data_IF_096361070985
#
_entry.id   IF_096361070985
#
_cell.length_a   1.000
_cell.length_b   1.000
_cell.length_c   1.000
_cell.angle_alpha   90.00
_cell.angle_beta   90.00
_cell.angle_gamma   90.00
#
_symmetry.space_group_name_H-M   'P 1'
#
loop_
_entity.id
_entity.type
_entity.pdbx_description
1 polymer ?
#
# COMPACT_ATOMS: atom_id res chain seq x y z
N UNK A 1 -6.57 6.58 10.55
CA UNK A 1 -5.83 6.37 11.64
C UNK A 1 -4.56 5.99 11.94
N UNK A 2 -4.45 4.51 11.32
CA UNK A 2 -2.72 4.15 11.24
C UNK A 2 -1.75 4.91 10.74
N UNK A 3 -1.98 5.66 9.02
CA UNK A 3 -0.70 6.28 8.91
C UNK A 3 -0.51 7.75 9.74
N UNK A 4 -1.40 7.79 10.41
CA UNK A 4 -0.93 9.27 11.59
C UNK A 4 -0.15 8.97 12.61
N UNK A 5 -0.32 7.84 13.31
CA UNK A 5 0.52 6.92 14.05
C UNK A 5 1.56 6.33 13.48
N UNK A 6 1.45 5.81 12.36
CA UNK A 6 3.01 5.08 11.32
C UNK A 6 3.99 6.63 11.16
N UNK A 7 3.36 7.66 11.32
CA UNK A 7 4.39 8.59 10.54
C UNK A 7 4.76 9.37 11.89
N UNK A 8 4.61 8.76 13.12
CA UNK A 8 5.31 9.09 14.66
C UNK A 8 7.00 7.98 14.67
N UNK A 9 6.64 6.68 13.89
CA UNK A 9 7.45 5.46 14.54
C UNK A 9 8.05 5.52 12.92
N UNK A 10 7.89 5.69 11.90
CA UNK A 10 8.70 4.97 10.52
C UNK A 10 9.82 5.82 10.21
N UNK A 11 10.63 5.51 9.46
CA UNK A 11 11.26 6.07 8.86
C UNK A 11 10.65 6.43 7.52
N UNK A 12 9.87 5.49 6.86
CA UNK A 12 9.33 5.59 5.33
C UNK A 12 7.99 4.95 5.27
N UNK A 13 7.18 5.50 4.87
CA UNK A 13 5.69 4.52 4.81
C UNK A 13 5.23 4.81 3.12
N UNK A 14 4.99 3.84 2.32
CA UNK A 14 5.39 3.77 1.18
C UNK A 14 3.42 3.51 1.21
N UNK A 15 2.92 4.32 -0.22
CA UNK A 15 1.40 4.17 0.37
C UNK A 15 1.27 3.58 -1.35
N UNK A 16 0.31 3.07 -1.63
CA UNK A 16 -0.46 2.62 -2.82
C UNK A 16 -1.99 1.76 -2.53
N UNK A 17 -2.07 1.41 -4.16
CA UNK A 17 -3.45 0.72 -4.11
C UNK A 17 -4.56 1.96 -4.70
N UNK A 18 -5.70 1.95 -4.10
CA UNK A 18 -6.59 2.83 -4.41
C UNK A 18 -6.52 4.16 -3.55
N UNK A 19 -5.98 3.63 -1.84
CA UNK A 19 -6.08 5.21 -1.39
C UNK A 19 -4.82 6.24 -2.09
N UNK A 20 -3.80 5.86 -2.61
CA UNK A 20 -2.88 6.63 -3.10
C UNK A 20 -3.85 7.50 -4.39
N UNK A 21 -4.97 7.30 -5.15
CA UNK A 21 -5.54 7.91 -5.75
C UNK A 21 -5.91 9.29 -5.25
N UNK A 22 -6.84 8.92 -3.83
CA UNK A 22 -6.73 10.42 -2.81
C UNK A 22 -5.66 11.39 -2.57
N UNK A 23 -4.40 10.85 -2.56
CA UNK A 23 -3.62 11.76 -2.58
C UNK A 23 -2.80 12.45 -3.37
N UNK A 24 -3.03 11.71 -4.85
CA UNK A 24 -2.99 12.20 -5.44
C UNK A 24 -4.22 13.48 -6.18
N UNK A 25 -5.18 13.50 -5.57
CA UNK A 25 -6.50 13.73 -5.93
C UNK A 25 -6.24 15.52 -5.12
N UNK A 26 -5.71 15.04 -4.29
CA UNK A 26 -5.46 16.39 -2.63
C UNK A 26 -4.54 16.69 -3.05
N UNK A 27 -3.17 16.53 -4.17
CA UNK A 27 -1.82 17.29 -4.56
C UNK A 27 -2.66 17.98 -5.83
N UNK A 28 -3.81 17.66 -6.55
CA UNK A 28 -4.38 18.36 -7.51
C UNK A 28 -4.24 17.70 -8.68
N UNK A 29 -3.91 16.84 -8.94
CA UNK A 29 -3.89 15.95 -10.06
C UNK A 29 -5.40 15.37 -10.35
N UNK A 30 -5.73 15.21 -11.67
CA UNK A 30 -6.79 14.53 -12.30
C UNK A 30 -6.52 13.15 -12.25
N UNK A 31 -7.58 12.43 -11.47
CA UNK A 31 -7.66 10.82 -11.61
C UNK A 31 -8.10 10.47 -12.38
N UNK A 32 -9.57 10.69 -12.96
CA UNK A 32 -10.36 10.50 -14.08
C UNK A 32 -10.71 9.53 -13.59
N UNK A 33 -11.53 8.27 -13.82
CA UNK A 33 -12.50 7.09 -13.15
C UNK A 33 -11.63 6.77 -11.82
N UNK A 34 -10.43 6.67 -11.31
CA UNK A 34 -9.87 5.95 -10.19
C UNK A 34 -10.86 6.53 -9.15
N UNK A 35 -10.75 5.09 -8.10
CA UNK A 35 -11.51 5.01 -6.73
C UNK A 35 -10.65 6.22 -5.69
N UNK A 36 -11.69 7.33 -5.41
CA UNK A 36 -11.25 8.23 -4.64
C UNK A 36 -12.33 8.51 -2.98
N UNK A 37 -11.40 8.37 -2.26
CA UNK A 37 -12.80 9.25 -0.85
C UNK A 37 -12.54 10.78 -1.03
N UNK A 38 -13.42 11.53 -1.05
CA UNK A 38 -13.65 12.68 -1.57
C UNK A 38 -13.68 13.58 -0.19
N UNK A 39 -14.08 12.81 0.97
CA UNK A 39 -14.09 13.58 2.05
C UNK A 39 -13.42 13.41 3.18
N UNK A 40 -12.32 12.68 2.81
CA UNK A 40 -10.66 12.55 3.21
C UNK A 40 -9.22 13.65 2.65
N UNK A 41 -10.36 14.49 1.60
CA UNK A 41 -8.72 15.08 0.68
C UNK A 41 -8.05 16.14 1.68
N UNK A 42 -9.10 16.71 2.75
CA UNK A 42 -8.23 17.63 3.91
C UNK A 42 -7.19 16.90 4.46
N UNK A 43 -7.84 15.96 5.17
CA UNK A 43 -6.70 15.16 5.94
C UNK A 43 -5.75 14.28 5.16
N UNK A 44 -5.71 14.02 3.63
CA UNK A 44 -5.10 13.59 2.69
C UNK A 44 -3.62 15.04 2.79
N UNK A 45 -4.50 15.90 2.32
CA UNK A 45 -3.09 17.25 2.62
C UNK A 45 -2.90 17.42 3.70
N UNK A 46 -3.54 17.14 4.94
CA UNK A 46 -2.47 16.95 6.50
C UNK A 46 -1.07 16.03 6.60
N UNK A 47 -1.77 15.34 5.65
CA UNK A 47 -0.64 13.73 6.04
C UNK A 47 0.62 13.85 4.87
N UNK A 48 -0.02 14.62 4.00
CA UNK A 48 1.24 15.24 2.87
C UNK A 48 1.97 15.84 3.28
N UNK A 49 1.50 16.74 4.25
CA UNK A 49 2.61 18.06 4.85
C UNK A 49 3.23 17.40 6.57
N UNK A 50 2.81 16.48 6.70
CA UNK A 50 2.91 16.05 7.87
C UNK A 50 4.23 14.86 7.44
N UNK A 51 4.07 14.22 6.94
CA UNK A 51 4.88 13.12 6.49
C UNK A 51 6.13 13.86 5.39
N UNK A 52 5.98 14.48 4.86
CA UNK A 52 7.05 15.05 4.24
C UNK A 52 7.96 14.13 3.20
N UNK A 53 9.40 13.95 3.19
CA UNK A 53 9.95 12.50 2.55
C UNK A 53 9.46 11.63 2.99
N UNK A 54 9.66 11.34 4.33
CA UNK A 54 8.60 10.13 4.73
C UNK A 54 7.61 9.22 4.03
N UNK A 55 6.63 10.21 3.45
CA UNK A 55 5.50 9.49 2.79
C UNK A 55 5.85 9.86 1.17
N UNK A 56 5.72 8.43 0.78
CA UNK A 56 6.14 8.42 -0.04
C UNK A 56 5.20 8.22 -0.87
N UNK A 57 4.42 8.28 -2.14
CA UNK A 57 3.56 8.05 -3.36
C UNK A 57 4.38 7.22 -4.68
N UNK A 58 3.43 6.61 -4.98
CA UNK A 58 3.81 6.10 -6.51
C UNK A 58 4.29 7.27 -7.53
N UNK A 59 5.21 7.26 -8.13
CA UNK A 59 5.96 7.87 -9.50
C UNK A 59 5.18 7.48 -10.82
N UNK A 60 4.94 6.38 -10.87
CA UNK A 60 4.02 5.86 -12.36
C UNK A 60 2.88 4.45 -11.70
N UNK A 61 2.25 4.58 -12.38
CA UNK A 61 0.69 3.77 -12.34
C UNK A 61 0.62 3.15 -13.76
N UNK A 62 -0.40 2.08 -13.56
CA UNK A 62 -0.51 1.31 -14.49
C UNK A 62 -2.14 1.79 -14.54
N UNK A 63 -2.90 2.02 -15.64
CA UNK A 63 -4.27 2.54 -16.01
C UNK A 63 -4.76 1.47 -17.15
N UNK A 64 -6.24 1.58 -16.98
CA UNK A 64 -7.31 1.10 -17.51
C UNK A 64 -8.67 1.36 -17.92
N UNK A 65 -9.10 1.17 -18.78
CA UNK A 65 -10.70 1.42 -18.81
C UNK A 65 -11.69 0.73 -18.08
N UNK A 66 -11.67 -0.19 -18.02
CA UNK A 66 -12.42 -1.59 -17.36
C UNK A 66 -11.30 -2.32 -16.51
N UNK A 67 -11.90 -3.20 -15.63
CA UNK A 67 -10.94 -4.15 -14.45
C UNK A 67 -11.38 -5.20 -14.41
N UNK A 68 -11.83 -5.47 -15.98
CA UNK A 68 -11.69 -6.57 -16.66
C UNK A 68 -10.36 -7.31 -17.01
N UNK A 69 -10.18 -8.71 -17.36
CA UNK A 69 -9.51 -9.56 -17.30
C UNK A 69 -8.81 -9.35 -18.92
N UNK A 70 -7.90 -8.86 -19.71
CA UNK A 70 -7.64 -8.61 -20.81
C UNK A 70 -7.89 -7.16 -20.97
N UNK A 71 -8.31 -6.39 -20.47
CA UNK A 71 -8.30 -4.88 -20.53
C UNK A 71 -7.02 -4.57 -20.96
N UNK A 72 -6.75 -3.45 -21.98
CA UNK A 72 -6.09 -2.42 -22.54
C UNK A 72 -5.35 -1.71 -21.26
N UNK A 73 -4.11 -1.97 -21.18
CA UNK A 73 -3.11 -0.75 -20.05
C UNK A 73 -2.31 -0.07 -20.77
N UNK A 74 -2.52 0.75 -20.14
CA UNK A 74 -1.38 1.97 -20.37
C UNK A 74 0.04 1.73 -18.56
N UNK A 75 0.88 2.17 -19.04
CA UNK A 75 2.29 2.66 -17.97
C UNK A 75 2.14 4.35 -17.88
N UNK A 76 2.10 4.82 -17.37
CA UNK A 76 2.38 6.50 -17.24
C UNK A 76 2.97 6.76 -15.83
N UNK A 77 3.74 7.95 -15.94
CA UNK A 77 3.93 9.00 -14.98
C UNK A 77 2.36 9.17 -14.41
N UNK A 78 2.66 9.71 -12.92
CA UNK A 78 1.49 10.30 -12.61
C UNK A 78 1.82 11.35 -12.86
N UNK A 79 0.45 11.77 -13.19
CA UNK A 79 -0.22 12.75 -13.69
C UNK A 79 -1.55 13.00 -14.01
N UNK A 80 -2.23 13.95 -15.24
CA UNK A 80 -3.54 14.06 -15.35
C UNK A 80 -3.98 12.74 -16.03
N UNK A 81 -4.41 11.72 -15.14
CA UNK A 81 -5.39 10.96 -16.07
C UNK A 81 -6.16 10.81 -16.22
N UNK A 82 -6.47 10.25 -17.52
CA UNK A 82 -7.57 10.64 -18.86
C UNK A 82 -9.01 10.59 -18.28
N UNK A 83 -9.70 11.17 -18.63
CA UNK A 83 -11.73 11.20 -17.42
C UNK A 83 -11.80 9.48 -18.17
N UNK A 84 -11.55 8.84 -19.26
CA UNK A 84 -12.17 7.40 -19.27
C UNK A 84 -11.33 6.42 -18.45
N UNK A 85 -10.09 6.50 -18.41
CA UNK A 85 -9.22 5.84 -17.62
C UNK A 85 -9.30 5.74 -15.59
N UNK A 86 -8.84 4.41 -15.65
CA UNK A 86 -8.52 4.86 -13.92
C UNK A 86 -7.42 3.99 -13.69
N UNK A 87 -6.96 4.38 -12.34
CA UNK A 87 -5.19 3.57 -12.13
C UNK A 87 -5.86 2.35 -10.93
N UNK A 88 -5.27 1.21 -11.73
CA UNK A 88 -5.55 0.17 -10.85
C UNK A 88 -4.32 -0.83 -10.60
N UNK A 89 -3.30 -0.41 -10.40
CA UNK A 89 -1.78 -0.58 -9.97
C UNK A 89 -0.44 0.45 -9.93
N UNK A 90 0.22 0.56 -9.16
CA UNK A 90 1.68 1.17 -9.31
C UNK A 90 2.51 0.40 -10.23
N UNK A 91 2.65 1.30 -11.38
CA UNK A 91 3.65 1.03 -12.09
C UNK A 91 5.13 0.54 -11.91
N UNK A 92 5.97 -0.05 -13.25
CA UNK A 92 7.70 -0.73 -13.01
C UNK A 92 8.11 0.14 -12.11
N UNK A 93 8.09 1.34 -12.07
CA UNK A 93 9.38 2.56 -11.68
C UNK A 93 9.10 2.41 -10.09
N UNK A 94 8.03 2.44 -9.95
CA UNK A 94 7.29 2.37 -8.23
C UNK A 94 7.73 1.15 -7.58
N UNK A 95 7.54 0.27 -8.32
CA UNK A 95 7.94 -1.07 -7.63
C UNK A 95 9.57 -1.06 -7.44
N UNK A 96 10.58 -0.40 -8.48
CA UNK A 96 11.43 -0.39 -8.03
C UNK A 96 12.46 0.20 -6.81
N UNK A 97 11.23 1.73 -6.96
CA UNK A 97 11.67 2.50 -6.25
C UNK A 97 11.55 2.25 -4.73
N UNK A 98 10.10 1.40 -4.55
CA UNK A 98 9.59 0.69 -3.21
C UNK A 98 10.57 -0.38 -2.49
N UNK A 99 10.59 -1.45 -3.78
CA UNK A 99 12.01 -1.72 -3.47
C UNK A 99 12.70 -1.94 -2.91
N UNK A 100 13.99 -1.13 -3.47
CA UNK A 100 14.87 -0.14 -2.73
C UNK A 100 15.06 0.53 -1.32
N UNK A 101 13.89 0.95 -1.09
CA UNK A 101 13.11 1.31 0.19
C UNK A 101 13.03 0.04 1.02
N UNK A 102 12.41 -0.83 0.70
CA UNK A 102 12.37 -2.01 1.62
C UNK A 102 13.40 -2.84 1.65
N UNK A 103 14.45 -3.45 0.60
CA UNK A 103 15.39 -3.80 0.55
C UNK A 103 16.54 -3.42 1.68
N UNK A 104 16.29 -1.87 2.20
CA UNK A 104 17.26 -0.76 2.68
C UNK A 104 16.71 -1.27 4.43
N UNK A 105 15.48 -1.58 4.65
CA UNK A 105 14.87 -1.56 6.06
C UNK A 105 15.82 -2.33 6.90
N UNK A 106 15.53 -2.61 8.06
CA UNK A 106 15.31 -3.66 8.97
C UNK A 106 13.85 -4.32 9.39
N UNK A 107 12.87 -3.42 9.65
CA UNK A 107 11.89 -3.76 9.59
C UNK A 107 10.57 -3.15 8.27
N UNK A 108 10.03 -3.81 7.88
CA UNK A 108 8.71 -4.11 7.13
C UNK A 108 7.23 -4.34 7.62
N UNK A 109 6.50 -3.73 7.89
CA UNK A 109 5.37 -3.65 8.09
C UNK A 109 4.40 -3.49 6.59
N UNK A 110 3.89 -4.75 6.37
CA UNK A 110 3.04 -4.75 4.86
C UNK A 110 1.27 -4.16 5.06
N UNK A 111 0.84 -3.43 5.19
CA UNK A 111 -0.64 -3.76 4.93
C UNK A 111 -1.75 -3.15 3.57
N UNK A 112 -2.68 -3.96 2.78
CA UNK A 112 -3.02 -3.70 2.01
C UNK A 112 -2.08 -3.57 0.24
N UNK A 113 -2.98 -4.55 -0.58
CA UNK A 113 -2.05 -4.80 -2.01
C UNK A 113 -2.05 -3.34 -2.80
N UNK A 114 -0.56 -3.22 -3.42
CA UNK A 114 -1.14 -2.13 -4.58
C UNK A 114 -1.71 -2.03 -5.78
N UNK A 115 -2.43 -2.92 -5.92
CA UNK A 115 -3.65 -3.00 -6.87
C UNK A 115 -4.62 -3.90 -6.97
N UNK A 116 -5.14 -3.95 -7.69
CA UNK A 116 -6.36 -4.75 -8.53
C UNK A 116 -6.42 -6.40 -7.99
N UNK A 117 -5.44 -6.91 -7.18
CA UNK A 117 -4.28 -7.83 -7.62
C UNK A 117 -5.31 -9.18 -7.76
N UNK A 118 -6.76 -9.20 -7.62
CA UNK A 118 -7.15 -10.40 -8.05
C UNK A 118 -7.63 -10.12 -9.82
N UNK A 119 -6.99 -9.42 -10.39
CA UNK A 119 -6.94 -9.52 -12.07
C UNK A 119 -5.80 -9.63 -12.29
N UNK A 120 -5.61 -10.56 -12.70
CA UNK A 120 -3.65 -10.89 -13.15
C UNK A 120 -2.96 -9.76 -14.07
N UNK A 121 -3.29 -8.79 -14.97
CA UNK A 121 -2.97 -7.91 -15.35
C UNK A 121 -2.43 -6.57 -14.26
N UNK A 122 -3.21 -6.59 -13.42
CA UNK A 122 -3.04 -5.58 -12.30
C UNK A 122 -2.58 -5.98 -10.43
N UNK A 123 -2.02 -6.87 -11.04
CA UNK A 123 -1.38 -7.90 -9.81
C UNK A 123 -0.07 -7.66 -9.53
N UNK A 124 0.90 -7.14 -10.84
CA UNK A 124 2.36 -7.12 -10.66
C UNK A 124 2.88 -5.55 -9.86
N UNK A 125 2.41 -5.02 -9.20
CA UNK A 125 2.77 -4.18 -8.14
C UNK A 125 3.14 -4.73 -6.98
N UNK A 126 1.40 -5.44 -6.93
CA UNK A 126 1.04 -5.97 -5.26
C UNK A 126 2.43 -7.05 -5.32
N UNK A 127 2.54 -8.18 -6.46
CA UNK A 127 3.51 -9.44 -5.99
C UNK A 127 5.05 -8.60 -6.48
N UNK A 128 5.38 -7.61 -6.71
CA UNK A 128 6.67 -6.89 -7.05
C UNK A 128 6.81 -6.37 -5.46
N UNK A 129 5.85 -6.28 -4.69
CA UNK A 129 6.41 -5.67 -3.29
C UNK A 129 6.41 -7.03 -2.58
N UNK A 130 5.34 -8.23 -2.39
CA UNK A 130 5.69 -9.47 -1.78
C UNK A 130 7.17 -10.05 -2.15
N UNK A 131 7.71 -9.75 -3.72
CA UNK A 131 8.97 -10.51 -4.37
C UNK A 131 10.21 -9.51 -2.97
N UNK A 132 10.04 -8.21 -2.96
CA UNK A 132 10.66 -7.21 -2.68
C UNK A 132 10.77 -7.70 -0.92
N UNK A 133 10.12 -7.68 -0.24
CA UNK A 133 9.35 -8.38 0.79
C UNK A 133 10.35 -9.53 1.61
N UNK A 134 9.77 -10.83 0.68
CA UNK A 134 10.62 -11.72 0.64
C UNK A 134 11.86 -11.84 0.50
N UNK A 135 12.56 -11.14 -0.78
CA UNK A 135 14.03 -10.92 -0.90
C UNK A 135 14.88 -9.83 0.50
N UNK A 136 14.25 -9.51 1.18
CA UNK A 136 14.80 -8.67 2.12
C UNK A 136 14.83 -9.00 3.09
N UNK A 137 16.92 -8.92 4.03
CA UNK A 137 16.94 -9.28 5.06
C UNK A 137 16.22 -8.95 6.27
N UNK A 138 15.09 -7.72 6.05
CA UNK A 138 14.51 -7.05 7.20
C UNK A 138 13.35 -8.42 7.61
N UNK A 139 13.18 -7.70 9.15
CA UNK A 139 11.80 -8.09 9.62
C UNK A 139 11.01 -8.54 9.08
N UNK A 140 9.74 -8.97 8.18
CA UNK A 140 8.71 -8.86 7.23
C UNK A 140 7.47 -9.22 7.90
N UNK A 141 6.56 -8.16 8.30
CA UNK A 141 5.78 -8.70 8.60
C UNK A 141 4.38 -7.88 8.07
N UNK A 142 3.46 -8.59 7.72
CA UNK A 142 1.82 -8.86 6.93
C UNK A 142 0.71 -8.69 7.71
N UNK A 143 -0.10 -7.80 7.44
CA UNK A 143 -1.01 -7.33 8.44
C UNK A 143 -2.28 -6.85 7.26
N UNK A 144 -3.54 -7.38 7.96
CA UNK A 144 -4.60 -7.36 6.94
C UNK A 144 -5.18 -8.74 5.86
N UNK A 145 -6.27 -8.84 5.70
CA UNK A 145 -6.87 -10.15 4.91
C UNK A 145 -6.18 -10.05 3.45
N UNK A 146 -6.36 -9.22 2.76
CA UNK A 146 -6.23 -8.74 1.65
C UNK A 146 -4.41 -8.92 1.40
N UNK A 147 -3.59 -8.69 2.33
CA UNK A 147 -2.31 -8.64 1.98
C UNK A 147 -1.68 -9.91 2.35
N UNK A 148 -2.40 -10.74 2.98
CA UNK A 148 -1.88 -12.00 3.58
C UNK A 148 -2.12 -13.05 2.76
N UNK A 149 -3.27 -12.77 1.75
CA UNK A 149 -4.25 -13.15 0.89
C UNK A 149 -3.00 -13.34 -0.96
N UNK A 150 -2.56 -11.79 -0.72
CA UNK A 150 -1.62 -11.61 -1.49
C UNK A 150 -0.43 -12.61 -1.74
N UNK A 151 0.40 -12.46 -0.34
CA UNK A 151 1.06 -13.37 -0.12
C UNK A 151 0.85 -15.22 -0.51
N UNK A 152 0.03 -15.19 0.23
CA UNK A 152 -0.67 -16.73 -0.38
C UNK A 152 -0.63 -17.33 -1.59
N UNK A 153 -1.24 -16.45 -2.51
CA UNK A 153 -1.40 -16.04 -4.11
C UNK A 153 -0.12 -16.18 -4.62
N UNK A 154 0.53 -15.46 -4.21
CA UNK A 154 2.43 -15.27 -4.96
C UNK A 154 3.70 -16.51 -4.23
N UNK A 155 2.69 -17.41 -3.63
CA UNK A 155 3.68 -18.46 -2.83
C UNK A 155 4.57 -18.29 -2.42
N UNK A 156 5.15 -17.07 -1.51
CA UNK A 156 6.03 -16.34 -0.63
C UNK A 156 5.59 -16.48 1.09
N UNK A 157 4.86 -16.89 1.32
CA UNK A 157 4.17 -17.33 2.67
C UNK A 157 5.72 -17.51 3.31
N UNK A 158 6.39 -18.70 3.03
CA UNK A 158 7.60 -19.24 3.78
C UNK A 158 8.83 -18.13 4.14
N UNK A 159 8.70 -17.16 3.15
CA UNK A 159 9.81 -15.79 3.03
C UNK A 159 9.38 -14.93 3.71
N UNK A 160 8.41 -14.94 4.33
CA UNK A 160 8.03 -13.84 5.29
C UNK A 160 8.14 -14.03 6.87
N UNK A 161 8.60 -13.36 7.26
CA UNK A 161 8.62 -13.61 9.13
C UNK A 161 7.46 -13.79 9.71
N UNK A 162 5.97 -13.15 9.19
CA UNK A 162 5.42 -12.99 10.31
C UNK A 162 3.83 -12.52 9.46
N UNK A 163 2.67 -13.21 9.00
CA UNK A 163 1.78 -13.08 8.50
C UNK A 163 0.62 -13.50 9.44
N UNK A 164 0.24 -11.83 9.64
CA UNK A 164 -0.95 -11.90 10.88
C UNK A 164 -2.25 -12.50 10.33
N UNK A 165 -2.51 -13.34 11.43
CA UNK A 165 -4.30 -13.60 11.15
C UNK A 165 -5.46 -12.65 11.95
N UNK A 166 -4.78 -11.80 12.99
CA UNK A 166 -5.46 -10.88 13.41
C UNK A 166 -6.36 -9.92 12.82
N UNK A 167 -6.87 -10.01 11.64
CA UNK A 167 -7.29 -9.14 10.63
C UNK A 167 -7.17 -7.70 11.19
N UNK A 168 -8.69 -7.23 11.83
CA UNK A 168 -8.92 -5.84 12.36
C UNK A 168 -8.17 -5.74 13.63
N UNK A 169 -7.77 -6.37 14.43
CA UNK A 169 -6.86 -6.21 15.66
C UNK A 169 -5.49 -5.64 15.33
N UNK A 170 -4.79 -6.62 14.41
CA UNK A 170 -3.67 -6.45 13.93
C UNK A 170 -3.31 -4.49 13.48
N UNK A 171 -4.55 -4.01 13.09
CA UNK A 171 -4.82 -3.01 12.50
C UNK A 171 -4.68 -2.03 13.66
N UNK A 172 -5.98 -2.13 14.22
CA UNK A 172 -5.93 -1.26 15.67
C UNK A 172 -4.98 -1.02 16.48
N UNK A 173 -3.68 -2.45 16.81
CA UNK A 173 -2.30 -2.41 17.08
C UNK A 173 -2.02 -1.57 16.72
N UNK A 174 -1.80 -1.58 14.88
CA UNK A 174 -1.01 -0.61 14.53
C UNK A 174 -1.33 0.82 14.18
N UNK A 175 -2.50 0.89 14.47
CA UNK A 175 -3.13 2.83 15.31
C UNK A 175 -2.63 2.76 16.49
N UNK A 176 -1.87 2.22 17.62
CA UNK A 176 -1.62 2.21 18.74
C UNK A 176 -2.25 2.02 20.05
N UNK A 177 -3.95 1.76 19.38
CA UNK A 177 -4.89 1.39 20.45
C UNK A 177 -4.49 -0.11 21.38
N UNK A 178 -4.98 0.29 22.54
CA UNK A 178 -4.79 -0.73 23.96
C UNK A 178 -5.86 -1.30 23.05
N UNK A 179 -5.30 -2.80 22.98
CA UNK A 179 -6.77 -4.02 22.71
C UNK A 179 -6.80 -4.47 24.28
N UNK A 180 -8.44 -4.25 24.41
CA UNK A 180 -8.75 -4.94 25.80
C UNK A 180 -7.98 -6.51 25.70
N UNK A 181 -8.16 -7.09 25.24
CA UNK A 181 -7.69 -8.56 25.55
C UNK A 181 -6.37 -8.94 25.35
N UNK A 182 -5.04 -7.76 24.94
CA UNK A 182 -3.92 -7.85 25.50
C UNK A 182 -3.56 -6.98 26.65
N UNK A 183 -4.67 -5.89 27.07
CA UNK A 183 -4.22 -5.51 28.51
C UNK A 183 -4.87 -6.65 29.47
N UNK A 184 -5.77 -7.27 29.58
CA UNK A 184 -5.90 -8.33 30.33
C UNK A 184 -5.04 -9.32 30.56
N UNK A 185 -3.61 -9.29 29.52
CA UNK A 185 -2.74 -9.96 30.14
C UNK A 185 -1.63 -9.51 30.26
N UNK A 186 -1.19 -8.05 30.50
CA UNK A 186 -0.16 -7.34 30.72
C UNK A 186 0.29 -7.58 32.84
N UNK A 187 -0.55 -8.41 33.35
CA UNK A 187 0.01 -8.23 34.58
C UNK A 187 0.93 -9.39 34.71
N UNK A 188 2.01 -8.82 34.94
CA UNK A 188 3.35 -9.76 34.37
C UNK A 188 4.60 -9.19 35.54
#
# INVERSE_FOLDING_TARGET
WVIKNLLTKADSILIGGGMANTFFKAQGYPVGKSLVEDDVLDLARELLSAGGTKLRLPVDVVIAQSMEEGAETKVMPVGPIPDDWMILDIGPETVEAYGKVIGSAATVVWNGPMGVFEVPTFAKGTFGIAEAMAKSPAVTIVGGGDSASAIQKSGLADQITHISTGGGASLEMLEGLVLPGVAALQDK
#
